data_IF_142981741542
#
_entry.id   IF_142981741542
#
_cell.length_a   1.000
_cell.length_b   1.000
_cell.length_c   1.000
_cell.angle_alpha   90.00
_cell.angle_beta   90.00
_cell.angle_gamma   90.00
#
_symmetry.space_group_name_H-M   'P 1'
#
loop_
_entity.id
_entity.type
_entity.pdbx_description
1 polymer ?
#
# COMPACT_ATOMS: atom_id res chain seq x y z
N UNK A 1 -7.85 22.65 10.88
CA UNK A 1 -5.97 22.99 10.75
C UNK A 1 -6.04 21.13 11.50
N UNK A 2 -7.52 20.53 12.12
CA UNK A 2 -7.25 19.25 12.81
C UNK A 2 -8.19 18.24 11.66
N UNK A 3 -8.60 18.32 10.90
CA UNK A 3 -9.25 17.71 10.10
C UNK A 3 -8.49 17.08 8.97
N UNK A 4 -8.01 18.01 8.65
CA UNK A 4 -6.98 17.48 7.72
C UNK A 4 -5.52 16.23 7.42
N UNK A 5 -5.13 16.31 9.20
CA UNK A 5 -4.11 16.01 9.58
C UNK A 5 -4.05 14.41 9.64
N UNK A 6 -5.76 14.01 9.62
CA UNK A 6 -6.04 12.44 10.09
C UNK A 6 -6.11 11.76 8.86
N UNK A 7 -6.49 12.39 7.92
CA UNK A 7 -6.61 11.47 6.45
C UNK A 7 -4.77 11.34 6.38
N UNK A 8 -3.87 12.38 6.27
CA UNK A 8 -2.84 12.19 6.46
C UNK A 8 -2.19 11.47 6.97
N UNK A 9 -1.90 10.96 8.23
CA UNK A 9 -1.52 10.30 9.25
C UNK A 9 -2.15 8.46 8.99
N UNK A 10 -3.23 8.76 8.10
CA UNK A 10 -4.12 7.30 7.80
C UNK A 10 -3.07 7.14 6.39
N UNK A 11 -2.95 8.36 5.21
CA UNK A 11 -1.96 8.09 4.34
C UNK A 11 -0.42 7.08 4.63
N UNK A 12 -0.37 8.12 5.58
CA UNK A 12 0.82 7.68 6.13
C UNK A 12 1.28 6.27 6.86
N UNK A 13 0.44 5.81 7.81
CA UNK A 13 0.41 4.52 8.13
C UNK A 13 -0.28 3.31 7.14
N UNK A 14 -1.36 3.89 6.44
CA UNK A 14 -2.03 2.46 5.52
C UNK A 14 -0.44 2.35 4.49
N UNK A 15 0.37 3.64 3.87
CA UNK A 15 1.03 2.98 2.99
C UNK A 15 2.66 2.45 3.66
N UNK A 16 3.00 2.98 5.01
CA UNK A 16 3.94 1.90 5.94
C UNK A 16 3.10 0.60 5.92
N UNK A 17 2.21 0.13 5.70
CA UNK A 17 1.53 -1.41 6.18
C UNK A 17 1.44 -2.05 4.55
N UNK A 18 1.30 -0.92 3.56
CA UNK A 18 1.64 -1.87 2.19
C UNK A 18 3.01 -2.06 1.98
N UNK A 19 3.75 -1.25 2.08
CA UNK A 19 5.39 -1.69 1.99
C UNK A 19 6.00 -3.22 2.92
N UNK A 20 5.44 -2.92 4.03
CA UNK A 20 5.62 -4.11 4.58
C UNK A 20 4.78 -5.50 4.11
N UNK A 21 3.89 -5.30 4.05
CA UNK A 21 2.99 -6.27 3.14
C UNK A 21 3.81 -7.02 1.93
N UNK A 22 3.90 -5.89 1.09
CA UNK A 22 4.67 -6.49 0.02
C UNK A 22 6.49 -6.66 0.07
N UNK A 23 6.55 -6.49 1.41
CA UNK A 23 7.78 -6.90 1.83
C UNK A 23 7.89 -8.61 1.90
N UNK A 24 6.55 -8.95 2.80
CA UNK A 24 6.84 -9.86 3.03
C UNK A 24 6.22 -10.95 2.69
N UNK A 25 5.86 -10.91 1.23
CA UNK A 25 5.14 -11.62 0.62
C UNK A 25 6.75 -11.60 -0.72
N UNK A 26 7.63 -10.63 -0.94
CA UNK A 26 8.66 -10.61 -1.89
C UNK A 26 9.58 -11.53 -1.04
N UNK A 27 9.76 -11.54 0.70
CA UNK A 27 10.05 -12.73 1.45
C UNK A 27 9.58 -14.38 0.87
N UNK A 28 8.12 -14.13 0.96
CA UNK A 28 7.57 -15.82 0.36
C UNK A 28 7.89 -16.10 -1.31
N UNK A 29 8.61 -15.08 -2.00
CA UNK A 29 8.72 -15.43 -3.46
C UNK A 29 10.14 -15.93 -3.75
N UNK A 30 10.85 -15.50 -2.63
CA UNK A 30 12.82 -16.28 -2.50
C UNK A 30 13.52 -15.04 -3.01
N UNK A 31 13.08 -13.89 -2.54
CA UNK A 31 14.11 -12.72 -3.40
C UNK A 31 14.61 -12.11 -1.86
N UNK A 32 16.17 -12.02 -2.19
CA UNK A 32 17.21 -11.61 -1.24
C UNK A 32 16.39 -11.35 -0.34
N UNK A 33 16.69 -11.76 1.06
CA UNK A 33 15.70 -10.48 2.43
C UNK A 33 17.05 -9.56 2.06
N UNK A 34 18.35 -9.25 2.41
CA UNK A 34 18.98 -7.79 2.61
C UNK A 34 18.91 -7.32 1.20
N UNK A 35 18.43 -7.44 -0.03
CA UNK A 35 17.97 -6.73 -1.20
C UNK A 35 16.69 -5.98 -0.73
N UNK A 36 15.37 -6.61 -0.54
CA UNK A 36 14.75 -6.59 0.06
C UNK A 36 14.46 -5.74 1.21
N UNK A 37 15.03 -5.37 1.97
CA UNK A 37 15.15 -4.70 3.20
C UNK A 37 15.59 -3.08 3.04
N UNK A 38 16.70 -3.36 1.89
CA UNK A 38 17.26 -1.89 1.24
C UNK A 38 16.39 -1.38 0.27
N UNK A 39 15.63 -2.24 -0.42
CA UNK A 39 14.42 -1.97 -1.00
C UNK A 39 12.83 -1.20 -0.14
N UNK A 40 13.06 -1.38 0.88
CA UNK A 40 12.18 -1.26 1.76
C UNK A 40 12.30 0.00 2.29
N UNK A 41 13.50 0.33 2.64
CA UNK A 41 13.99 1.50 3.42
C UNK A 41 13.49 2.33 2.59
N UNK A 42 14.01 2.42 1.14
CA UNK A 42 14.22 3.72 0.34
C UNK A 42 12.86 4.17 -0.04
N UNK A 43 11.63 2.74 0.11
CA UNK A 43 10.66 3.20 -0.36
C UNK A 43 9.93 3.91 0.51
N UNK A 44 9.96 3.38 2.05
CA UNK A 44 9.90 3.87 3.08
C UNK A 44 10.13 5.47 3.03
N UNK A 45 11.70 5.98 2.41
CA UNK A 45 11.93 7.05 2.62
C UNK A 45 11.60 7.87 1.41
N UNK A 46 11.56 7.59 0.45
CA UNK A 46 10.57 8.48 -0.93
C UNK A 46 9.09 8.53 -0.42
N UNK A 47 8.64 7.31 0.51
CA UNK A 47 7.01 7.65 0.86
C UNK A 47 6.56 8.78 1.69
N UNK A 48 8.03 9.05 2.79
CA UNK A 48 8.07 10.23 3.77
C UNK A 48 8.22 11.28 3.03
N UNK A 49 9.38 11.55 2.33
CA UNK A 49 9.44 12.59 0.99
C UNK A 49 8.39 13.03 0.33
N UNK A 50 7.75 12.45 -0.45
CA UNK A 50 6.75 12.24 -1.34
C UNK A 50 4.61 12.61 -0.23
N UNK A 51 5.12 11.85 0.62
CA UNK A 51 4.02 12.22 1.62
C UNK A 51 4.03 13.99 2.34
N UNK A 52 5.35 14.23 2.81
CA UNK A 52 5.49 15.90 3.29
C UNK A 52 5.50 16.84 2.28
N UNK A 53 5.93 16.52 0.76
CA UNK A 53 5.98 17.67 0.10
C UNK A 53 4.72 17.75 -0.58
N UNK A 54 3.97 15.92 -1.08
CA UNK A 54 2.74 15.70 -1.66
C UNK A 54 1.60 16.96 -0.98
N UNK A 55 1.60 16.70 0.60
CA UNK A 55 0.94 17.21 1.38
C UNK A 55 0.11 18.60 0.88
N UNK A 56 1.16 19.56 0.98
CA UNK A 56 1.26 20.98 0.82
C UNK A 56 0.12 21.19 -0.80
N UNK A 57 0.89 20.26 -1.53
CA UNK A 57 -0.03 20.01 -3.13
C UNK A 57 -1.22 19.96 -3.30
N UNK A 58 -1.08 18.94 -2.68
CA UNK A 58 -2.23 17.78 -2.91
C UNK A 58 -3.66 17.93 -1.87
N UNK A 59 -3.72 18.76 -1.07
CA UNK A 59 -4.73 19.55 -0.24
C UNK A 59 -5.95 19.84 -1.16
N UNK A 60 -5.34 20.40 -2.37
CA UNK A 60 -6.61 21.49 -3.18
C UNK A 60 -7.53 19.80 -4.09
N UNK A 61 -6.79 18.92 -4.12
CA UNK A 61 -7.40 17.41 -4.76
C UNK A 61 -7.92 16.75 -3.87
N UNK A 62 -7.74 16.70 -2.75
CA UNK A 62 -7.82 15.40 -1.54
C UNK A 62 -9.15 14.98 -1.56
N UNK A 63 -10.16 15.16 -2.26
CA UNK A 63 -11.84 14.86 -2.85
C UNK A 63 -11.70 13.95 -3.40
N UNK A 64 -10.47 14.35 -4.64
CA UNK A 64 -10.38 13.48 -6.07
C UNK A 64 -9.61 12.28 -5.87
N UNK A 65 -8.40 12.53 -4.31
CA UNK A 65 -7.37 11.76 -4.27
C UNK A 65 -7.83 10.74 -3.76
N UNK A 66 -9.29 10.65 -2.01
CA UNK A 66 -9.62 9.98 -1.74
C UNK A 66 -10.97 8.97 -2.39
N UNK A 67 -10.98 9.77 -3.29
CA UNK A 67 -12.01 8.85 -3.99
C UNK A 67 -11.54 7.60 -4.93
N UNK A 68 -10.47 8.11 -5.98
CA UNK A 68 -9.69 7.27 -6.39
C UNK A 68 -9.00 6.72 -5.82
N UNK A 69 -7.64 6.56 -4.45
CA UNK A 69 -6.92 6.26 -3.88
C UNK A 69 -8.17 4.67 -3.35
N UNK A 70 -9.35 5.35 -2.85
CA UNK A 70 -10.58 4.46 -2.15
C UNK A 70 -11.34 3.46 -3.30
N UNK A 71 -10.87 4.16 -4.48
CA UNK A 71 -11.84 2.87 -5.42
C UNK A 71 -10.47 1.83 -5.88
N UNK A 72 -9.35 2.12 -6.11
CA UNK A 72 -7.91 1.45 -6.47
C UNK A 72 -7.98 0.83 -5.83
N UNK A 73 -7.97 0.69 -4.13
CA UNK A 73 -8.16 -0.16 -3.29
C UNK A 73 -9.20 -0.95 -3.27
N UNK A 74 -10.05 -0.59 -3.51
CA UNK A 74 -11.70 -1.57 -3.32
C UNK A 74 -11.22 -2.87 -5.01
N UNK A 75 -10.78 -1.88 -6.39
CA UNK A 75 -10.58 -2.96 -7.11
C UNK A 75 -9.09 -3.80 -6.68
N UNK A 76 -8.23 -3.54 -6.13
CA UNK A 76 -7.29 -4.57 -5.54
C UNK A 76 -7.49 -5.48 -4.59
N UNK A 77 -7.95 -5.06 -3.78
CA UNK A 77 -9.53 -5.97 -2.91
C UNK A 77 -9.75 -7.17 -3.69
N UNK A 78 -10.72 -6.92 -4.59
CA UNK A 78 -11.19 -7.65 -5.40
C UNK A 78 -10.40 -8.82 -6.08
N UNK A 79 -9.50 -8.30 -6.69
CA UNK A 79 -8.30 -8.89 -7.65
C UNK A 79 -7.59 -9.86 -6.75
N UNK A 80 -7.47 -9.46 -5.63
CA UNK A 80 -6.35 -10.17 -4.63
C UNK A 80 -7.36 -11.54 -3.63
N UNK A 81 -8.90 -11.66 -4.09
CA UNK A 81 -9.88 -12.18 -4.03
C UNK A 81 -10.00 -13.11 -4.91
N UNK A 82 -10.19 -12.70 -6.12
CA UNK A 82 -10.34 -13.10 -7.69
C UNK A 82 -8.26 -14.34 -7.79
N UNK A 83 -7.88 -14.15 -6.95
CA UNK A 83 -6.10 -14.41 -7.32
C UNK A 83 -6.22 -15.37 -6.13
N UNK A 84 -6.66 -15.75 -4.83
CA UNK A 84 -6.88 -17.00 -3.60
C UNK A 84 -7.60 -17.66 -4.24
N UNK A 85 -8.65 -17.28 -5.13
CA UNK A 85 -9.40 -18.49 -5.42
C UNK A 85 -8.99 -20.24 -6.15
N UNK A 86 -8.10 -19.98 -6.86
CA UNK A 86 -7.45 -20.83 -7.26
C UNK A 86 -7.14 -22.02 -6.52
N UNK A 87 -6.06 -21.11 -5.15
CA UNK A 87 -5.25 -21.75 -4.46
C UNK A 87 -6.35 -22.26 -3.50
N UNK A 88 -7.51 -21.76 -3.11
CA UNK A 88 -8.33 -22.54 -1.82
C UNK A 88 -9.28 -23.85 -2.45
N UNK A 89 -9.21 -23.20 -3.55
CA UNK A 89 -10.21 -24.48 -4.48
C UNK A 89 -8.89 -26.08 -4.91
N UNK A 90 -7.74 -25.82 -4.76
CA UNK A 90 -6.86 -26.76 -5.30
C UNK A 90 -6.77 -27.69 -3.60
N UNK A 91 -6.60 -26.81 -2.54
CA UNK A 91 -6.81 -27.21 -1.11
C UNK A 91 -7.64 -28.21 -0.75
N UNK A 92 -9.12 -27.94 -1.29
CA UNK A 92 -9.99 -28.77 -1.48
C UNK A 92 -10.23 -29.72 -2.58
N UNK A 93 -9.12 -30.24 -2.88
CA UNK A 93 -9.47 -31.10 -4.08
C UNK A 93 -10.37 -31.94 -4.68
N UNK A 94 -11.29 -30.66 -5.54
CA UNK A 94 -11.65 -30.41 -6.71
C UNK A 94 -10.71 -30.26 -8.11
#
# INVERSE_FOLDING_TARGET
MQSELKPFITLIVFGNIENLILAAQGVGAGVNPVGLAILSFIAVFCWLLIGTLGTKVAIKYARHINFIGGLAIFILGIQAMLGSLPGILHYFHI
#
